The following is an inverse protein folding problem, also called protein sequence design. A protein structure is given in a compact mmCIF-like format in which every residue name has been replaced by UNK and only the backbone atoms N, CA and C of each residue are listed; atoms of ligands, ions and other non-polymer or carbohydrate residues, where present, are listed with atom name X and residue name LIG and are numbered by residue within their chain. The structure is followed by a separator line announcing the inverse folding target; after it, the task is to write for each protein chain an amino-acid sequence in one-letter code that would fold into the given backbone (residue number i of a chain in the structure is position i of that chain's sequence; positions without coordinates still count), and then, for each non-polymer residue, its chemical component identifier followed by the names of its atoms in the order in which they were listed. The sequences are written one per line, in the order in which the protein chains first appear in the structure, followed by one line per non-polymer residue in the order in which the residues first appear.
data_IF_762105717972
#
_entry.id   IF_762105717972
#
_cell.length_a   1.000
_cell.length_b   1.000
_cell.length_c   1.000
_cell.angle_alpha   90.00
_cell.angle_beta   90.00
_cell.angle_gamma   90.00
#
_symmetry.space_group_name_H-M   'P 1'
#
loop_
_entity.id
_entity.type
_entity.pdbx_description
1 polymer ?
#
# COMPACT_ATOMS: atom_id res chain seq x y z
N UNK A 1 35.28 17.86 0.04
CA UNK A 1 34.59 18.28 -1.26
C UNK A 1 33.78 17.29 -1.97
N UNK A 2 33.47 16.12 -1.70
CA UNK A 2 33.53 14.90 -2.78
C UNK A 2 31.93 14.47 -2.33
N UNK A 3 31.69 14.62 -1.12
CA UNK A 3 30.24 14.54 -0.30
C UNK A 3 29.14 15.53 -0.95
N UNK A 4 29.56 16.81 -0.99
CA UNK A 4 28.45 18.12 -1.05
C UNK A 4 28.15 18.31 -2.78
N UNK A 5 29.27 17.64 -3.87
CA UNK A 5 28.81 17.79 -4.85
C UNK A 5 27.95 16.25 -5.32
N UNK A 6 28.31 15.40 -4.74
CA UNK A 6 27.20 14.58 -4.78
C UNK A 6 25.76 14.35 -4.50
N UNK A 7 25.68 15.08 -3.59
CA UNK A 7 23.90 15.67 -3.37
C UNK A 7 23.77 16.32 -4.12
N UNK A 8 23.84 17.64 -4.51
CA UNK A 8 23.90 18.89 -5.73
C UNK A 8 23.31 17.86 -6.83
N UNK A 9 23.89 16.99 -7.15
CA UNK A 9 23.26 15.85 -8.42
C UNK A 9 22.51 14.66 -8.74
N UNK A 10 21.66 14.78 -7.29
CA UNK A 10 21.44 13.73 -6.63
C UNK A 10 19.75 13.82 -7.00
N UNK A 11 19.39 12.96 -7.47
CA UNK A 11 17.71 13.44 -8.58
C UNK A 11 16.53 13.51 -8.04
N UNK A 12 16.71 12.87 -6.21
CA UNK A 12 16.09 12.59 -4.53
C UNK A 12 15.94 14.16 -4.39
N UNK A 13 17.26 15.04 -4.49
CA UNK A 13 17.13 16.18 -3.67
C UNK A 13 17.04 17.27 -5.01
N UNK A 14 16.59 17.01 -6.15
CA UNK A 14 16.36 18.13 -6.74
C UNK A 14 14.78 18.33 -6.67
N UNK A 15 14.28 19.38 -6.77
CA UNK A 15 13.06 19.45 -6.47
C UNK A 15 11.97 19.48 -7.40
N UNK A 16 11.74 18.43 -8.54
CA UNK A 16 11.35 18.20 -9.91
C UNK A 16 9.94 18.22 -9.29
N UNK A 17 9.12 18.85 -10.36
CA UNK A 17 7.29 18.65 -10.15
C UNK A 17 7.27 17.16 -10.26
N UNK A 18 7.95 16.45 -11.10
CA UNK A 18 7.33 14.52 -11.14
C UNK A 18 8.80 14.23 -10.98
N UNK A 19 8.63 13.05 -10.36
CA UNK A 19 10.40 12.21 -9.85
C UNK A 19 10.96 11.67 -11.15
N UNK A 20 12.26 11.73 -11.20
CA UNK A 20 12.87 10.73 -12.30
C UNK A 20 13.13 10.04 -12.25
N UNK A 21 12.04 8.76 -12.07
CA UNK A 21 12.56 7.53 -11.61
C UNK A 21 13.29 6.48 -12.66
N UNK A 22 13.64 6.98 -13.73
CA UNK A 22 15.07 6.20 -14.27
C UNK A 22 16.29 7.07 -14.22
N UNK A 23 16.39 8.02 -13.22
CA UNK A 23 17.59 8.37 -12.78
C UNK A 23 17.92 8.26 -11.54
N UNK A 24 16.33 7.67 -10.61
CA UNK A 24 17.13 7.01 -9.24
C UNK A 24 17.58 5.59 -9.12
N UNK A 25 18.90 5.50 -8.58
CA UNK A 25 19.41 4.77 -8.22
C UNK A 25 19.67 4.30 -6.82
N UNK A 26 20.06 2.84 -6.59
CA UNK A 26 20.13 2.64 -5.04
C UNK A 26 21.15 3.25 -4.44
N UNK A 27 22.38 3.91 -4.59
CA UNK A 27 23.22 4.49 -4.31
C UNK A 27 22.73 5.81 -4.04
N UNK A 28 21.76 6.06 -4.23
CA UNK A 28 21.41 8.07 -4.48
C UNK A 28 20.33 7.91 -3.25
N UNK A 29 19.83 6.65 -2.67
CA UNK A 29 19.05 6.57 -1.31
C UNK A 29 19.07 6.95 -0.19
N UNK A 30 20.00 6.52 0.58
CA UNK A 30 20.55 6.47 2.12
C UNK A 30 21.18 8.04 1.81
N UNK A 31 22.18 8.61 0.83
CA UNK A 31 22.49 9.30 1.29
C UNK A 31 21.62 10.63 0.67
N UNK A 32 20.90 10.90 0.00
CA UNK A 32 19.47 11.96 0.02
C UNK A 32 18.60 12.15 1.21
N UNK A 33 18.28 10.87 1.74
CA UNK A 33 16.96 10.94 2.43
C UNK A 33 18.00 11.77 4.20
N UNK A 34 18.99 11.20 4.36
CA UNK A 34 20.03 11.22 5.34
C UNK A 34 20.35 12.95 5.45
N UNK A 35 20.66 13.43 3.98
CA UNK A 35 21.28 14.73 4.02
C UNK A 35 19.97 15.50 3.99
N UNK A 36 18.46 15.16 3.96
CA UNK A 36 16.91 16.16 3.86
C UNK A 36 16.74 15.59 5.21
N UNK A 37 17.05 14.49 6.00
CA UNK A 37 16.80 14.91 7.05
C UNK A 37 17.42 15.72 8.24
N UNK A 38 18.71 15.86 8.20
CA UNK A 38 19.81 16.89 8.74
C UNK A 38 19.33 18.57 8.42
N UNK A 39 19.27 18.23 7.14
CA UNK A 39 18.63 19.90 6.98
C UNK A 39 17.65 20.43 7.87
N UNK A 40 16.58 19.24 7.45
CA UNK A 40 15.06 19.54 8.39
C UNK A 40 14.90 19.75 9.69
N UNK A 41 16.23 18.75 10.50
CA UNK A 41 16.43 19.38 11.51
C UNK A 41 16.99 20.85 12.05
N UNK A 42 17.88 20.99 11.40
CA UNK A 42 18.55 22.34 11.32
C UNK A 42 17.50 23.50 11.52
N UNK A 43 16.93 23.35 9.86
CA UNK A 43 15.88 24.50 9.88
C UNK A 43 14.50 24.81 10.82
N UNK A 44 14.24 23.54 11.54
CA UNK A 44 13.15 23.26 12.73
C UNK A 44 13.99 23.70 13.75
N UNK A 45 15.23 23.71 14.05
CA UNK A 45 15.83 24.26 15.32
C UNK A 45 15.85 25.90 14.93
N UNK A 46 16.29 26.40 13.79
CA UNK A 46 16.24 27.86 13.70
C UNK A 46 14.93 28.26 13.74
N UNK A 47 14.12 27.94 13.54
CA UNK A 47 12.69 28.11 13.18
C UNK A 47 11.93 28.35 14.46
N UNK A 48 12.52 27.65 15.43
CA UNK A 48 12.08 27.55 17.06
C UNK A 48 12.67 28.43 17.61
N UNK A 49 14.24 29.02 17.19
CA UNK A 49 14.56 29.94 18.23
C UNK A 49 13.58 31.57 17.43
N UNK A 50 12.74 31.55 16.76
CA UNK A 50 12.51 32.76 16.03
C UNK A 50 11.04 33.21 17.44
N UNK A 51 10.47 32.16 17.94
CA UNK A 51 9.20 32.10 18.44
C UNK A 51 8.49 32.14 17.61
N UNK A 52 8.28 31.30 16.56
CA UNK A 52 6.92 31.60 15.94
C UNK A 52 5.36 31.78 16.37
N UNK A 53 5.08 32.95 16.29
CA UNK A 53 3.24 32.94 16.35
C UNK A 53 2.49 32.85 15.46
N UNK A 54 2.94 32.84 14.11
CA UNK A 54 1.36 32.65 12.63
C UNK A 54 1.45 31.63 12.38
N UNK A 55 0.34 31.62 11.93
CA UNK A 55 0.26 30.49 10.52
C UNK A 55 1.51 30.40 9.18
N UNK A 56 1.61 31.15 8.98
CA UNK A 56 3.13 31.68 8.11
C UNK A 56 4.11 31.63 8.65
N UNK A 57 4.34 31.71 9.66
CA UNK A 57 5.48 31.55 10.53
C UNK A 57 6.18 30.38 11.04
N UNK A 58 4.96 29.22 11.32
CA UNK A 58 5.10 28.33 12.00
C UNK A 58 4.74 27.09 11.25
N UNK A 59 3.00 26.91 10.69
CA UNK A 59 2.98 25.57 9.67
C UNK A 59 3.46 25.94 8.29
N UNK A 60 3.35 26.62 7.36
CA UNK A 60 4.04 26.68 6.08
C UNK A 60 5.65 26.42 5.90
N UNK A 61 6.17 26.85 6.98
CA UNK A 61 7.51 26.51 6.70
C UNK A 61 7.42 24.75 7.19
N UNK A 62 6.54 24.37 7.93
CA UNK A 62 7.09 22.87 8.58
C UNK A 62 6.51 22.20 7.21
N UNK A 63 5.09 22.37 6.69
CA UNK A 63 5.03 21.58 5.73
C UNK A 63 5.47 21.62 4.60
N UNK A 64 6.23 22.56 4.21
CA UNK A 64 7.48 22.45 3.20
C UNK A 64 9.02 21.95 3.28
N UNK A 65 9.33 21.64 4.81
CA UNK A 65 10.17 20.38 5.21
C UNK A 65 9.39 18.98 4.93
N UNK A 66 8.33 18.75 4.84
CA UNK A 66 7.58 17.65 5.25
C UNK A 66 7.59 16.88 3.83
N UNK A 67 7.14 18.30 3.23
CA UNK A 67 6.58 17.96 1.65
C UNK A 67 8.03 17.72 0.76
N UNK A 68 9.33 18.41 1.35
CA UNK A 68 10.72 18.07 0.49
C UNK A 68 11.03 16.72 1.03
N UNK A 69 10.55 16.12 1.97
CA UNK A 69 11.36 14.73 2.92
C UNK A 69 10.03 13.57 2.02
N UNK A 70 8.70 14.30 1.52
CA UNK A 70 7.88 12.81 0.95
C UNK A 70 8.29 12.89 -0.36
N UNK A 71 8.59 13.82 -1.15
CA UNK A 71 9.26 14.13 -2.85
C UNK A 71 10.44 13.49 -2.49
N UNK A 72 10.98 13.19 -1.65
CA UNK A 72 12.38 12.43 -2.03
C UNK A 72 12.01 10.80 -1.29
N UNK A 73 11.26 10.64 -0.53
CA UNK A 73 11.26 9.45 -0.16
C UNK A 73 9.71 8.21 -0.95
N UNK A 74 8.87 9.59 -1.14
CA UNK A 74 7.62 8.74 -1.93
C UNK A 74 8.04 7.74 -3.26
N UNK A 75 8.59 8.25 -3.98
CA UNK A 75 9.42 7.54 -4.98
C UNK A 75 10.02 6.28 -4.95
N UNK A 76 10.61 5.98 -3.94
CA UNK A 76 11.51 4.85 -3.27
C UNK A 76 10.95 4.53 -2.79
N UNK A 77 10.30 4.59 -1.70
CA UNK A 77 9.07 3.64 -1.17
C UNK A 77 8.07 2.71 -2.62
N UNK A 78 7.58 3.72 -3.51
CA UNK A 78 6.72 3.20 -4.79
C UNK A 78 7.60 2.14 -5.74
N UNK A 79 8.91 2.67 -5.81
CA UNK A 79 10.15 2.10 -6.75
C UNK A 79 9.82 0.16 -5.62
N UNK A 80 9.93 0.46 -4.92
CA UNK A 80 10.65 -0.70 -3.68
C UNK A 80 9.41 -1.37 -4.20
N UNK A 81 8.03 -0.86 -3.95
CA UNK A 81 6.77 -1.74 -3.97
C UNK A 81 6.28 -2.42 -6.22
N UNK A 82 6.88 -1.80 -6.39
CA UNK A 82 6.63 -1.86 -8.40
C UNK A 82 7.49 -2.42 -8.88
N UNK A 83 9.02 -2.56 -8.61
CA UNK A 83 10.30 -2.36 -9.54
C UNK A 83 11.51 -3.01 -8.34
N UNK A 84 11.07 -4.03 -6.68
CA UNK A 84 11.77 -4.47 -6.37
C UNK A 84 13.27 -5.37 -6.38
N UNK A 85 14.32 -4.86 -6.32
CA UNK A 85 15.31 -5.56 -6.44
C UNK A 85 16.27 -5.60 -5.19
N UNK A 86 17.39 -6.59 -5.20
CA UNK A 86 18.61 -6.79 -3.96
C UNK A 86 18.92 -5.41 -3.47
N UNK A 87 19.57 -4.63 -4.24
CA UNK A 87 19.96 -3.25 -3.93
C UNK A 87 19.06 -2.49 -3.51
N UNK A 88 17.73 -2.53 -4.58
CA UNK A 88 16.80 -1.04 -3.89
C UNK A 88 16.30 -1.31 -2.69
N UNK A 89 15.83 -2.82 -2.30
CA UNK A 89 14.96 -3.12 -0.83
C UNK A 89 16.38 -3.25 0.12
N UNK A 90 17.62 -2.94 -0.13
CA UNK A 90 18.68 -2.83 0.87
C UNK A 90 18.92 -1.48 1.60
N UNK A 91 18.98 -0.22 0.22
CA UNK A 91 18.99 0.87 0.17
C UNK A 91 17.56 1.52 0.89
N UNK A 92 16.30 1.15 1.07
CA UNK A 92 15.00 1.10 1.86
C UNK A 92 15.30 0.84 2.76
N UNK A 93 15.24 -0.22 3.30
CA UNK A 93 15.74 -0.94 4.65
C UNK A 93 16.93 -0.13 5.62
N UNK A 94 17.67 0.42 4.63
CA UNK A 94 18.53 1.63 5.97
C UNK A 94 17.90 2.41 5.98
N UNK A 95 17.17 3.03 5.42
CA UNK A 95 16.45 4.85 5.45
C UNK A 95 15.14 4.19 6.63
N UNK A 96 14.63 3.04 6.54
CA UNK A 96 13.67 2.51 7.76
C UNK A 96 13.39 3.40 8.86
N UNK A 97 14.80 2.36 9.42
CA UNK A 97 15.12 3.40 11.34
C UNK A 97 15.52 4.97 10.96
N UNK A 98 16.24 5.30 10.08
CA UNK A 98 16.20 6.87 9.85
C UNK A 98 15.16 7.67 10.08
N UNK A 99 14.49 7.60 9.23
CA UNK A 99 12.76 7.97 8.88
C UNK A 99 11.91 7.91 10.31
N UNK A 100 11.86 6.60 10.98
CA UNK A 100 11.78 6.30 12.15
C UNK A 100 12.05 7.34 13.03
N UNK A 101 13.10 7.30 13.34
CA UNK A 101 14.51 7.93 14.49
C UNK A 101 13.92 9.11 13.95
N UNK A 102 13.95 10.13 12.89
CA UNK A 102 13.37 11.52 12.78
C UNK A 102 11.98 11.80 12.87
N UNK A 103 10.79 10.95 12.66
CA UNK A 103 9.81 11.18 13.24
C UNK A 103 8.96 10.99 14.44
N UNK A 104 10.03 9.94 15.16
CA UNK A 104 9.80 10.15 16.55
C UNK A 104 10.59 11.44 17.18
N UNK A 105 11.59 11.72 16.73
CA UNK A 105 12.06 13.17 17.26
C UNK A 105 11.33 14.57 16.85
N UNK A 106 10.65 14.73 15.52
CA UNK A 106 9.70 15.42 15.62
C UNK A 106 8.38 15.47 16.39
N UNK A 107 8.15 14.46 16.50
CA UNK A 107 6.74 13.90 17.37
C UNK A 107 6.66 13.96 18.62
N UNK A 108 8.18 13.84 19.11
CA UNK A 108 8.31 14.07 20.72
C UNK A 108 9.07 15.70 21.25
N UNK A 109 9.11 16.18 20.19
CA UNK A 109 9.68 17.71 20.39
C UNK A 109 8.93 18.39 21.36
N UNK A 110 9.19 18.59 22.46
CA UNK A 110 8.13 19.98 23.06
C UNK A 110 8.17 21.19 23.01
N UNK A 111 9.10 21.61 22.30
CA UNK A 111 9.28 22.97 21.61
C UNK A 111 8.42 23.20 20.22
N UNK A 112 8.36 22.12 20.09
CA UNK A 112 7.95 22.32 18.54
C UNK A 112 6.30 21.96 18.63
N UNK A 113 6.18 20.98 19.67
CA UNK A 113 4.67 20.97 20.28
C UNK A 113 4.03 22.22 20.72
N UNK A 114 4.75 22.78 22.14
CA UNK A 114 3.96 24.35 22.97
C UNK A 114 4.32 25.55 21.62
N UNK A 115 5.07 25.22 20.45
CA UNK A 115 4.62 26.46 19.70
C UNK A 115 2.94 25.86 18.55
N UNK A 116 2.93 25.01 18.89
CA UNK A 116 1.30 24.53 18.10
C UNK A 116 0.04 24.97 19.50
N UNK A 117 0.72 24.79 20.50
CA UNK A 117 0.07 25.25 21.69
C UNK A 117 -0.52 26.69 22.00
N UNK A 118 0.97 27.19 21.67
CA UNK A 118 0.85 28.58 21.55
C UNK A 118 -0.25 28.85 20.54
N UNK A 119 -0.01 29.11 19.24
CA UNK A 119 -1.16 29.15 18.02
C UNK A 119 -2.23 29.10 18.13
N UNK A 120 -2.65 27.57 19.03
CA UNK A 120 -4.13 27.37 19.26
C UNK A 120 -4.60 28.55 20.29
N UNK A 121 -3.89 28.86 21.33
CA UNK A 121 -4.31 30.20 22.37
C UNK A 121 -3.73 31.42 22.37
N UNK A 122 -3.23 31.92 20.84
CA UNK A 122 -3.37 33.23 19.97
C UNK A 122 -4.75 33.52 19.64
N UNK A 123 -4.61 35.25 19.48
CA UNK A 123 -5.91 36.04 19.28
C UNK A 123 -6.28 35.56 18.10
N UNK A 124 -5.33 35.31 17.25
CA UNK A 124 -5.17 35.10 15.94
C UNK A 124 -6.08 33.56 15.60
N UNK A 125 -6.20 32.75 16.15
CA UNK A 125 -6.91 31.19 16.43
C UNK A 125 -8.71 31.31 15.74
N UNK A 126 -9.19 32.58 16.09
CA UNK A 126 -10.31 32.79 15.73
C UNK A 126 -10.77 33.39 14.43
N UNK A 127 -9.48 33.41 13.57
CA UNK A 127 -9.65 33.98 12.05
C UNK A 127 -9.28 32.65 11.65
N UNK A 128 -9.12 31.95 11.43
CA UNK A 128 -8.64 30.65 10.96
C UNK A 128 -9.86 29.72 10.49
N UNK A 129 -9.99 29.00 9.22
CA UNK A 129 -10.78 28.95 8.63
C UNK A 129 -10.87 27.22 9.44
N UNK A 130 -11.93 26.28 9.05
CA UNK A 130 -12.18 25.48 9.77
C UNK A 130 -11.43 24.20 9.49
N UNK A 131 -10.59 24.11 8.06
CA UNK A 131 -9.34 23.10 7.80
C UNK A 131 -8.43 23.21 8.82
N UNK A 132 -7.41 25.19 8.54
CA UNK A 132 -6.50 25.16 9.56
C UNK A 132 -6.70 24.88 11.07
N UNK A 133 -7.65 24.56 11.55
CA UNK A 133 -8.23 24.97 12.90
C UNK A 133 -8.22 23.60 13.46
N UNK A 134 -8.57 22.50 12.13
CA UNK A 134 -8.38 20.95 11.86
C UNK A 134 -7.03 21.19 12.11
N UNK A 135 -5.83 21.46 11.40
CA UNK A 135 -4.88 20.96 11.40
C UNK A 135 -4.05 20.90 12.73
N UNK A 136 -4.41 22.33 13.33
CA UNK A 136 -3.71 21.96 14.29
C UNK A 136 -3.98 21.07 15.50
N UNK A 137 -5.53 20.99 15.54
CA UNK A 137 -5.92 20.16 16.63
C UNK A 137 -5.53 18.38 16.17
N UNK A 138 -5.28 18.32 15.09
CA UNK A 138 -5.22 16.64 14.99
C UNK A 138 -2.99 17.14 14.83
N UNK A 139 -2.52 18.14 14.74
CA UNK A 139 -1.31 17.62 15.05
C UNK A 139 -0.88 17.65 16.48
N UNK A 140 -1.56 18.83 17.29
CA UNK A 140 -1.59 18.59 18.61
C UNK A 140 -1.85 17.27 19.01
N UNK A 141 -2.72 16.47 18.72
CA UNK A 141 -3.30 15.32 19.10
C UNK A 141 -2.33 14.42 18.69
N UNK A 142 -1.51 14.35 17.77
CA UNK A 142 -0.67 13.53 16.94
C UNK A 142 0.99 13.86 17.84
N UNK A 143 1.24 15.10 18.25
CA UNK A 143 2.34 15.01 19.13
C UNK A 143 2.21 14.09 20.59
N UNK A 144 1.24 14.40 21.09
CA UNK A 144 0.29 13.24 22.14
C UNK A 144 0.45 11.82 21.61
N UNK A 145 0.13 10.92 20.68
CA UNK A 145 0.22 10.08 20.33
C UNK A 145 1.59 9.67 20.14
N UNK A 146 2.76 10.33 19.71
CA UNK A 146 4.44 10.09 19.60
C UNK A 146 4.92 10.05 20.91
N UNK A 147 3.78 10.48 22.25
CA UNK A 147 4.59 10.28 23.31
C UNK A 147 5.28 11.89 23.88
N UNK A 148 4.93 12.35 23.51
CA UNK A 148 5.78 14.00 23.52
C UNK A 148 5.65 14.55 25.13
N UNK A 149 4.97 14.03 25.98
CA UNK A 149 4.79 14.08 27.39
C UNK A 149 5.19 12.98 28.21
N UNK A 150 5.93 12.32 27.96
CA UNK A 150 6.72 11.12 28.16
C UNK A 150 7.70 11.15 29.04
N UNK A 151 8.49 10.70 29.80
CA UNK A 151 9.32 11.30 30.37
C UNK A 151 10.66 10.97 29.78
N UNK A 152 11.97 11.03 29.91
CA UNK A 152 12.79 11.23 28.59
C UNK A 152 13.49 9.40 28.83
N UNK A 153 13.28 8.53 29.81
CA UNK A 153 13.75 7.09 29.56
C UNK A 153 12.63 6.45 29.24
N UNK A 154 11.40 6.93 29.09
CA UNK A 154 10.37 6.36 28.60
C UNK A 154 10.00 6.89 26.78
N UNK A 155 10.58 7.93 26.68
CA UNK A 155 10.98 8.25 24.70
C UNK A 155 11.81 7.48 24.49
N UNK A 156 12.67 7.26 25.04
CA UNK A 156 13.78 6.13 24.69
C UNK A 156 13.05 5.07 24.02
N UNK A 157 12.72 4.59 25.10
CA UNK A 157 12.26 3.11 25.19
C UNK A 157 10.57 3.21 23.71
N UNK A 158 9.74 4.52 23.92
CA UNK A 158 9.40 4.73 22.44
C UNK A 158 9.91 4.37 21.99
N UNK A 159 11.25 5.26 21.13
CA UNK A 159 11.68 5.07 20.22
C UNK A 159 12.57 4.11 19.63
N UNK A 160 12.98 3.01 20.67
CA UNK A 160 13.21 1.33 20.15
C UNK A 160 12.35 0.82 19.98
N UNK A 161 10.86 0.87 20.47
CA UNK A 161 9.97 0.26 20.43
C UNK A 161 9.44 0.51 18.82
N UNK A 162 8.90 1.81 18.34
CA UNK A 162 9.34 1.76 17.21
C UNK A 162 10.05 1.80 16.24
N UNK A 163 11.26 1.71 16.38
CA UNK A 163 12.03 1.23 15.30
C UNK A 163 12.40 -0.41 15.28
N UNK A 164 11.86 -1.15 16.13
CA UNK A 164 11.31 -2.29 16.01
C UNK A 164 9.85 -2.76 15.07
N UNK A 165 9.00 -1.97 15.48
CA UNK A 165 8.35 -2.35 15.12
C UNK A 165 8.09 -2.18 13.31
N UNK A 166 9.33 -0.64 13.50
CA UNK A 166 9.29 -0.37 11.54
C UNK A 166 10.16 -1.47 10.87
N UNK A 167 10.86 -2.17 11.31
CA UNK A 167 11.69 -3.07 10.73
C UNK A 167 11.26 -4.31 10.42
N UNK A 168 10.43 -4.63 11.42
CA UNK A 168 9.51 -6.02 11.40
C UNK A 168 8.30 -5.95 10.74
N UNK A 169 7.72 -4.55 10.24
CA UNK A 169 6.51 -4.43 9.52
C UNK A 169 7.06 -4.51 8.29
N UNK A 170 8.51 -3.96 7.95
CA UNK A 170 9.56 -4.26 6.18
C UNK A 170 9.50 -5.24 6.39
N UNK A 171 10.02 -6.17 7.35
CA UNK A 171 10.60 -7.60 6.59
C UNK A 171 9.42 -8.46 7.14
N UNK A 172 8.10 -8.64 7.40
CA UNK A 172 6.75 -8.82 6.99
C UNK A 172 5.70 -8.75 5.69
N UNK A 173 6.16 -7.60 4.96
CA UNK A 173 5.95 -7.43 3.68
C UNK A 173 6.87 -8.11 3.09
N UNK A 174 7.99 -8.17 3.20
CA UNK A 174 8.83 -8.53 1.79
C UNK A 174 8.86 -10.33 1.98
N UNK A 175 8.74 -10.85 3.50
CA UNK A 175 8.74 -12.43 3.40
C UNK A 175 7.28 -12.90 2.44
N UNK A 176 6.10 -11.78 2.64
CA UNK A 176 4.91 -11.96 1.52
C UNK A 176 5.70 -12.10 0.04
N UNK A 177 6.00 -10.95 -0.41
CA UNK A 177 6.32 -10.89 -1.59
C UNK A 177 7.14 -12.03 -2.32
N UNK A 178 8.70 -12.31 -1.11
CA UNK A 178 9.38 -13.47 -1.61
C UNK A 178 9.01 -14.68 -1.85
N UNK A 179 7.81 -14.86 -0.59
CA UNK A 179 7.23 -16.17 -0.74
C UNK A 179 6.49 -16.61 -1.93
N UNK A 180 5.63 -15.56 -2.55
CA UNK A 180 5.16 -15.38 -3.80
C UNK A 180 6.25 -15.33 -5.19
N UNK A 181 6.89 -14.97 -4.89
CA UNK A 181 7.65 -15.07 -6.29
C UNK A 181 8.61 -16.04 -6.59
N UNK A 182 8.92 -16.65 -4.76
CA UNK A 182 9.96 -17.82 -5.10
C UNK A 182 9.19 -18.96 -5.19
N UNK A 183 7.38 -19.27 -5.26
CA UNK A 183 7.16 -20.64 -5.51
C UNK A 183 6.55 -20.75 -6.94
N UNK A 184 6.64 -22.01 -7.80
CA UNK A 184 6.16 -21.76 -9.13
C UNK A 184 5.95 -23.54 -9.12
N UNK A 185 5.11 -24.04 -9.94
CA UNK A 185 4.58 -25.34 -10.96
C UNK A 185 4.47 -25.41 -12.01
N UNK A 186 5.79 -26.27 -12.79
CA UNK A 186 6.03 -26.35 -13.65
C UNK A 186 5.37 -27.73 -13.89
N UNK A 187 4.84 -27.99 -15.78
CA UNK A 187 3.84 -29.50 -15.82
C UNK A 187 4.28 -29.74 -17.46
N UNK A 188 4.13 -30.29 -17.80
CA UNK A 188 4.42 -31.25 -18.80
C UNK A 188 2.68 -32.07 -19.10
N UNK A 189 2.06 -32.25 -18.11
CA UNK A 189 1.12 -33.31 -18.09
C UNK A 189 -0.20 -32.32 -18.16
N UNK A 190 -0.63 -33.03 -19.73
CA UNK A 190 -1.83 -31.71 -20.29
C UNK A 190 -3.29 -32.47 -18.85
N UNK A 191 -3.09 -33.32 -18.43
CA UNK A 191 -4.15 -33.27 -17.61
C UNK A 191 -4.55 -32.11 -16.54
N UNK A 192 -3.44 -31.51 -15.97
CA UNK A 192 -3.17 -30.33 -14.97
C UNK A 192 -3.77 -29.48 -15.51
N UNK A 193 -4.00 -29.30 -17.31
CA UNK A 193 -4.30 -28.03 -18.10
C UNK A 193 -5.87 -28.34 -18.62
N UNK A 194 -6.48 -29.44 -18.58
CA UNK A 194 -7.95 -29.34 -18.46
C UNK A 194 -8.61 -28.56 -17.66
N UNK A 195 -9.98 -28.13 -18.45
CA UNK A 195 -10.61 -26.75 -18.03
C UNK A 195 -10.00 -25.32 -18.13
N UNK A 196 -8.80 -25.11 -17.79
CA UNK A 196 -8.06 -23.78 -17.96
C UNK A 196 -8.31 -22.98 -19.34
N UNK A 197 -8.82 -21.98 -18.79
CA UNK A 197 -9.20 -20.87 -20.21
C UNK A 197 -7.76 -20.62 -20.83
N UNK A 198 -7.75 -20.64 -22.63
CA UNK A 198 -6.63 -20.78 -23.45
C UNK A 198 -5.44 -19.22 -23.02
N UNK A 199 -6.56 -18.23 -22.35
CA UNK A 199 -6.13 -16.68 -21.83
C UNK A 199 -4.65 -17.42 -20.77
N UNK A 200 -5.37 -18.39 -19.62
CA UNK A 200 -4.42 -18.56 -18.57
C UNK A 200 -3.54 -19.40 -18.87
N UNK A 201 -3.65 -20.82 -20.28
CA UNK A 201 -2.09 -21.25 -20.60
C UNK A 201 -1.74 -20.57 -21.17
N UNK A 202 -1.53 -19.51 -22.48
CA UNK A 202 -0.87 -18.63 -23.30
C UNK A 202 0.38 -17.79 -22.47
N UNK A 203 -0.47 -17.17 -20.86
CA UNK A 203 0.19 -16.72 -19.57
C UNK A 203 1.35 -18.03 -19.28
N UNK A 204 1.09 -19.06 -19.02
CA UNK A 204 1.63 -20.36 -18.02
C UNK A 204 2.73 -20.17 -18.97
N UNK A 205 2.36 -20.62 -19.97
CA UNK A 205 3.12 -21.03 -21.66
C UNK A 205 4.48 -19.69 -21.43
N UNK A 206 4.13 -18.87 -21.86
CA UNK A 206 5.12 -17.26 -21.73
C UNK A 206 6.11 -17.41 -20.59
N UNK A 207 5.40 -17.59 -19.62
CA UNK A 207 6.31 -17.96 -18.25
C UNK A 207 7.19 -18.90 -17.80
N UNK A 208 6.83 -20.32 -18.79
CA UNK A 208 7.99 -21.11 -18.60
C UNK A 208 8.97 -21.22 -20.06
N UNK A 209 8.52 -20.29 -21.13
CA UNK A 209 9.59 -19.91 -22.42
C UNK A 209 10.43 -18.72 -21.45
N UNK A 210 10.19 -17.67 -21.17
CA UNK A 210 11.03 -17.11 -20.28
C UNK A 210 11.60 -17.42 -19.18
N UNK A 211 11.70 -18.76 -18.26
CA UNK A 211 12.29 -19.48 -17.54
C UNK A 211 13.15 -20.40 -18.58
N UNK A 212 13.05 -20.61 -19.60
CA UNK A 212 13.45 -21.89 -20.46
C UNK A 212 13.21 -23.15 -19.81
N UNK A 213 11.66 -23.32 -19.18
CA UNK A 213 11.43 -24.61 -18.71
C UNK A 213 10.50 -25.31 -20.31
N UNK A 214 10.37 -26.37 -20.15
CA UNK A 214 10.02 -27.42 -21.40
C UNK A 214 8.43 -27.09 -20.44
N UNK A 215 6.98 -26.94 -21.03
CA UNK A 215 5.67 -27.40 -20.41
C UNK A 215 4.75 -25.72 -20.26
N UNK A 216 4.42 -25.92 -19.25
CA UNK A 216 3.61 -24.64 -18.35
C UNK A 216 4.17 -24.41 -16.92
N UNK A 217 4.31 -23.55 -16.88
CA UNK A 217 4.74 -22.77 -15.87
C UNK A 217 3.90 -21.92 -15.11
N UNK A 218 3.40 -22.04 -14.18
CA UNK A 218 2.48 -21.41 -13.16
C UNK A 218 3.15 -20.27 -11.79
N UNK A 219 2.83 -19.60 -11.84
CA UNK A 219 2.59 -18.40 -10.34
C UNK A 219 1.66 -18.43 -9.12
N UNK A 220 2.21 -17.92 -8.13
CA UNK A 220 1.21 -17.69 -7.35
C UNK A 220 0.46 -15.72 -7.57
N UNK A 221 1.24 -15.27 -9.07
CA UNK A 221 0.30 -14.29 -8.95
C UNK A 221 -1.03 -14.41 -9.50
N UNK A 222 -1.79 -13.01 -8.91
CA UNK A 222 -3.43 -13.37 -8.72
C UNK A 222 -3.94 -13.32 -10.46
N UNK A 223 -3.50 -13.10 -11.80
CA UNK A 223 -3.69 -13.57 -12.89
C UNK A 223 -3.66 -14.94 -13.17
N UNK A 224 -2.80 -15.73 -12.32
CA UNK A 224 -2.62 -16.87 -12.61
C UNK A 224 -3.02 -17.94 -11.65
N UNK A 225 -3.09 -17.63 -10.58
CA UNK A 225 -3.52 -17.99 -9.11
C UNK A 225 -5.33 -18.43 -9.32
N UNK A 226 -6.01 -17.61 -10.32
CA UNK A 226 -7.65 -17.45 -10.22
C UNK A 226 -7.95 -18.38 -11.15
N UNK A 227 -7.79 -17.87 -12.27
CA UNK A 227 -8.14 -18.95 -13.38
C UNK A 227 -7.90 -20.71 -13.08
N UNK A 228 -6.90 -21.21 -11.88
CA UNK A 228 -6.95 -22.34 -11.71
C UNK A 228 -7.80 -22.54 -10.82
N UNK A 229 -8.23 -21.72 -9.80
CA UNK A 229 -8.95 -22.29 -8.94
C UNK A 229 -10.51 -21.84 -9.37
N UNK A 230 -10.77 -21.22 -10.31
CA UNK A 230 -12.18 -20.85 -10.79
C UNK A 230 -12.26 -22.45 -12.20
N UNK A 231 -10.90 -22.88 -12.74
CA UNK A 231 -11.53 -23.40 -14.21
C UNK A 231 -10.43 -24.98 -14.13
N UNK A 232 -9.60 -24.84 -13.59
CA UNK A 232 -8.84 -26.26 -13.36
C UNK A 232 -10.10 -27.11 -12.61
N UNK A 233 -9.96 -28.35 -13.63
CA UNK A 233 -10.94 -29.64 -13.52
C UNK A 233 -10.30 -30.70 -12.55
N UNK A 234 -8.77 -30.56 -12.25
CA UNK A 234 -8.28 -31.30 -11.59
C UNK A 234 -8.37 -30.37 -9.82
N UNK A 235 -9.16 -31.07 -8.99
CA UNK A 235 -9.19 -30.94 -7.76
C UNK A 235 -7.98 -31.03 -7.02
N UNK A 236 -6.83 -31.94 -6.98
CA UNK A 236 -5.68 -32.01 -6.43
C UNK A 236 -4.80 -30.70 -7.00
N UNK A 237 -5.07 -30.19 -8.25
CA UNK A 237 -3.46 -29.39 -8.73
C UNK A 237 -4.69 -27.46 -7.92
N UNK A 238 -6.00 -27.66 -7.80
CA UNK A 238 -6.26 -26.74 -7.18
C UNK A 238 -6.08 -26.76 -5.46
N UNK A 239 -6.12 -27.65 -4.81
CA UNK A 239 -5.43 -28.05 -3.79
C UNK A 239 -4.39 -27.23 -3.31
N UNK A 240 -3.15 -27.62 -4.03
CA UNK A 240 -1.97 -27.19 -4.29
C UNK A 240 -1.89 -25.88 -4.22
N UNK A 241 -2.60 -25.49 -5.11
CA UNK A 241 -2.33 -23.65 -5.30
C UNK A 241 -3.42 -23.32 -4.52
N UNK A 242 -4.86 -23.66 -3.97
CA UNK A 242 -4.74 -23.02 -2.36
C UNK A 242 -3.62 -23.32 -1.23
N UNK A 243 -3.43 -24.17 -0.92
CA UNK A 243 -2.46 -24.53 -0.13
C UNK A 243 -1.14 -23.15 0.41
N UNK A 244 -0.84 -23.57 -1.06
CA UNK A 244 0.45 -22.79 -1.65
C UNK A 244 0.25 -20.94 -1.36
N UNK A 245 -1.34 -20.37 -2.15
CA UNK A 245 -1.65 -19.33 -1.88
C UNK A 245 -2.11 -18.60 -0.48
N UNK A 246 -2.22 -19.73 0.43
CA UNK A 246 -3.00 -19.42 2.05
C UNK A 246 -2.40 -19.09 2.72
N UNK A 247 -1.04 -20.43 2.45
CA UNK A 247 0.03 -20.03 3.30
C UNK A 247 1.44 -19.74 3.30
N UNK A 248 1.03 -18.24 2.58
CA UNK A 248 2.09 -17.57 1.67
C UNK A 248 2.68 -17.12 3.34
N UNK A 249 4.26 -16.93 3.47
CA UNK A 249 4.87 -16.39 4.53
C UNK A 249 4.39 -17.10 6.03
N UNK A 250 4.05 -18.18 6.18
CA UNK A 250 3.59 -18.96 7.22
C UNK A 250 4.36 -20.11 7.81
N UNK A 251 4.41 -20.63 8.92
CA UNK A 251 5.36 -22.09 9.84
C UNK A 251 3.97 -23.33 9.18
N UNK A 252 3.11 -22.86 7.95
CA UNK A 252 2.57 -23.83 6.50
C UNK A 252 2.58 -24.00 5.48
N UNK A 253 2.32 -25.03 5.15
CA UNK A 253 2.09 -25.24 3.79
C UNK A 253 3.63 -25.37 2.86
N UNK A 254 3.66 -25.60 1.28
CA UNK A 254 5.06 -25.81 0.79
C UNK A 254 6.49 -24.46 0.69
N UNK A 255 6.30 -23.78 1.48
CA UNK A 255 7.40 -22.82 1.74
C UNK A 255 8.36 -23.08 2.66
N UNK A 256 9.72 -22.46 1.83
CA UNK A 256 10.76 -22.32 2.77
C UNK A 256 10.81 -21.43 4.07
N UNK A 257 11.34 -21.85 5.39
CA UNK A 257 10.78 -21.75 6.27
C UNK A 257 11.42 -20.31 6.55
N UNK A 258 12.57 -19.66 5.78
CA UNK A 258 13.29 -18.51 5.95
C UNK A 258 12.04 -17.46 6.01
N UNK A 259 11.15 -17.29 5.29
CA UNK A 259 10.12 -16.76 4.87
C UNK A 259 8.84 -16.76 6.28
N UNK A 260 8.90 -17.28 7.01
CA UNK A 260 8.06 -17.56 8.08
C UNK A 260 7.97 -16.03 8.74
N UNK A 261 6.48 -15.87 8.70
CA UNK A 261 5.74 -14.87 9.48
C UNK A 261 5.14 -14.80 11.36
N UNK A 262 5.47 -16.02 11.76
CA UNK A 262 4.52 -16.20 12.64
C UNK A 262 4.92 -15.62 13.76
N UNK A 263 6.70 -15.60 13.87
CA UNK A 263 7.42 -15.04 15.07
C UNK A 263 6.90 -13.34 14.73
N UNK A 264 7.68 -12.88 13.54
CA UNK A 264 7.40 -11.75 13.48
C UNK A 264 6.13 -11.19 14.08
N UNK A 265 4.82 -11.87 13.57
CA UNK A 265 3.41 -11.36 13.59
C UNK A 265 3.32 -11.00 15.43
N UNK A 266 3.70 -12.17 16.12
CA UNK A 266 3.98 -12.45 17.90
C UNK A 266 4.57 -11.07 18.48
N UNK A 267 5.85 -10.72 17.47
CA UNK A 267 6.63 -9.70 18.44
C UNK A 267 5.75 -8.16 17.54
N UNK A 268 5.18 -8.15 16.57
CA UNK A 268 4.62 -7.03 16.38
C UNK A 268 3.60 -6.63 16.96
N UNK A 269 2.35 -7.70 17.33
CA UNK A 269 1.52 -7.49 18.51
C UNK A 269 1.73 -6.99 19.86
N UNK A 270 2.81 -7.69 20.64
CA UNK A 270 3.78 -7.56 21.77
C UNK A 270 4.36 -5.53 21.60
N UNK A 271 4.72 -5.57 20.41
CA UNK A 271 5.05 -4.14 20.37
C UNK A 271 4.20 -3.05 20.30
N UNK A 272 3.53 -3.47 19.53
CA UNK A 272 2.17 -2.17 19.47
C UNK A 272 1.17 -2.59 20.63
N UNK A 273 1.35 -3.74 21.78
CA UNK A 273 0.56 -3.89 23.04
C UNK A 273 1.30 -2.71 23.94
N UNK A 274 2.82 -2.56 24.04
CA UNK A 274 3.55 -1.86 24.83
C UNK A 274 3.71 -0.40 24.60
N UNK A 275 3.53 0.25 23.17
CA UNK A 275 3.89 1.63 22.90
C UNK A 275 1.84 1.80 23.50
N UNK A 276 1.17 1.02 22.98
CA UNK A 276 -0.43 1.56 23.74
C UNK A 276 -0.10 1.79 24.71
N UNK A 277 0.12 0.76 25.68
CA UNK A 277 0.20 0.87 27.65
C UNK A 277 0.98 2.33 27.78
N UNK A 278 2.21 2.57 27.18
CA UNK A 278 3.32 3.52 27.64
C UNK A 278 2.46 4.90 27.15
N UNK A 279 1.35 4.82 26.06
CA UNK A 279 0.90 6.39 25.87
C UNK A 279 -0.86 6.43 26.51
N UNK A 280 -0.71 5.05 27.64
CA UNK A 280 -2.08 5.69 28.36
C UNK A 280 -3.40 4.56 27.88
N UNK A 281 -3.16 3.71 26.91
CA UNK A 281 -4.70 3.32 26.07
C UNK A 281 -4.04 1.96 26.95
N UNK A 282 -5.47 0.85 27.46
CA UNK A 282 -5.24 -0.69 27.46
C UNK A 282 -5.20 -1.04 26.44
N UNK A 283 -5.05 -1.19 25.10
CA UNK A 283 -4.70 -1.49 24.06
C UNK A 283 -4.48 -1.43 22.85
N UNK A 284 -3.85 -1.80 21.75
CA UNK A 284 -3.72 -1.36 20.86
C UNK A 284 -4.95 -0.63 19.57
N UNK A 285 -5.90 -1.53 20.10
CA UNK A 285 -7.17 -0.83 19.26
C UNK A 285 -7.66 0.03 19.77
N UNK A 286 -7.83 0.18 20.99
CA UNK A 286 -7.95 2.23 21.68
C UNK A 286 -6.92 2.94 20.79
N UNK A 287 -5.60 2.72 21.26
CA UNK A 287 -4.74 3.89 20.08
C UNK A 287 -5.15 3.79 18.96
N UNK A 288 -5.16 2.95 18.19
CA UNK A 288 -5.89 3.18 16.87
C UNK A 288 -6.87 3.80 16.72
N UNK A 289 -7.94 3.64 17.06
CA UNK A 289 -8.93 4.49 17.09
C UNK A 289 -9.14 6.03 17.44
N UNK A 290 -7.71 6.36 18.11
CA UNK A 290 -7.97 8.05 18.26
C UNK A 290 -8.07 8.86 17.59
N UNK A 291 -7.64 8.18 15.81
CA UNK A 291 -7.48 8.67 14.95
C UNK A 291 -8.45 8.33 13.85
N UNK A 292 -9.52 7.74 14.32
CA UNK A 292 -10.50 7.37 13.54
C UNK A 292 -12.02 7.78 13.45
N UNK A 293 -13.00 7.33 13.18
CA UNK A 293 -14.36 7.89 13.06
C UNK A 293 -15.18 7.43 14.75
N UNK A 294 -14.53 5.77 14.49
CA UNK A 294 -15.22 5.00 15.24
C UNK A 294 -14.81 5.66 16.54
N UNK A 295 -15.60 5.52 17.64
CA UNK A 295 -15.77 5.87 19.14
C UNK A 295 -14.52 4.78 20.14
N UNK A 296 -15.21 4.03 20.05
CA UNK A 296 -14.63 2.59 20.36
C UNK A 296 -14.27 1.28 20.51
N UNK A 297 -13.22 0.67 20.51
CA UNK A 297 -13.37 -1.02 20.01
C UNK A 297 -14.93 -1.67 20.23
N UNK A 298 -15.71 -1.48 21.11
CA UNK A 298 -16.97 -1.97 21.06
C UNK A 298 -18.09 -1.91 20.00
N UNK A 299 -17.94 -0.38 19.67
CA UNK A 299 -18.97 0.06 18.99
C UNK A 299 -18.28 -0.53 17.53
N UNK A 300 -17.10 -0.86 17.06
CA UNK A 300 -16.71 -1.53 16.21
C UNK A 300 -16.88 -2.79 16.08
N UNK A 301 -16.90 -3.50 17.21
CA UNK A 301 -17.26 -4.89 17.38
C UNK A 301 -18.94 -4.86 17.32
N UNK A 302 -19.37 -4.52 17.42
CA UNK A 302 -21.09 -4.41 17.65
C UNK A 302 -21.71 -4.44 16.15
N UNK A 303 -20.90 -3.29 15.55
CA UNK A 303 -21.12 -3.30 13.91
C UNK A 303 -20.82 -4.41 13.52
N UNK A 304 -19.89 -4.72 13.57
CA UNK A 304 -19.02 -6.28 12.79
C UNK A 304 -20.25 -7.18 13.46
N UNK A 305 -20.67 -7.61 14.49
CA UNK A 305 -21.22 -8.48 14.89
C UNK A 305 -22.52 -8.39 14.61
N UNK A 306 -23.32 -7.30 14.44
CA UNK A 306 -24.33 -7.47 13.41
C UNK A 306 -24.52 -7.64 12.21
N UNK A 307 -23.00 -7.46 11.60
CA UNK A 307 -22.65 -7.78 10.03
C UNK A 307 -23.15 -9.37 10.23
N UNK A 308 -21.87 -9.70 11.04
CA UNK A 308 -22.44 -11.16 11.22
C UNK A 308 -23.61 -11.89 11.61
N UNK A 309 -24.20 -11.12 12.00
CA UNK A 309 -25.76 -11.94 12.19
C UNK A 309 -26.55 -11.92 11.10
N UNK A 310 -26.46 -10.88 10.30
CA UNK A 310 -27.09 -11.15 9.45
C UNK A 310 -26.83 -11.68 7.99
N UNK A 311 -25.35 -11.62 7.67
CA UNK A 311 -24.90 -11.89 6.69
C UNK A 311 -24.44 -13.84 6.72
N UNK A 312 -24.36 -14.21 7.66
CA UNK A 312 -24.35 -15.90 8.99
C UNK A 312 -25.73 -16.82 7.95
N UNK A 313 -26.49 -16.46 8.01
CA UNK A 313 -28.08 -16.96 7.32
C UNK A 313 -28.15 -17.61 6.07
N UNK A 314 -27.24 -16.53 5.19
CA UNK A 314 -27.21 -16.07 3.68
C UNK A 314 -26.40 -16.82 3.37
N UNK A 315 -25.37 -16.60 4.21
CA UNK A 315 -23.36 -17.59 3.12
C UNK A 315 -24.06 -19.08 3.25
N UNK A 316 -24.66 -19.74 4.56
CA UNK A 316 -25.24 -21.05 4.95
C UNK A 316 -25.64 -21.81 3.59
N UNK A 317 -27.05 -20.63 3.35
CA UNK A 317 -28.33 -21.42 2.12
C UNK A 317 -27.26 -20.80 0.73
N UNK A 318 -26.17 -20.15 0.70
CA UNK A 318 -25.75 -20.36 -0.61
C UNK A 318 -24.33 -21.19 -0.41
N UNK A 319 -23.78 -21.55 0.42
CA UNK A 319 -23.12 -23.14 0.84
C UNK A 319 -23.88 -24.47 0.24
N UNK A 320 -24.92 -24.44 0.46
CA UNK A 320 -26.35 -25.31 0.52
C UNK A 320 -26.34 -25.58 -0.80
N UNK A 321 -26.88 -24.35 -1.07
CA UNK A 321 -27.54 -24.74 -2.64
C UNK A 321 -25.74 -25.12 -3.66
N UNK A 322 -24.62 -24.33 -3.44
CA UNK A 322 -23.53 -24.87 -3.96
C UNK A 322 -23.35 -26.37 -3.57
N UNK A 323 -23.06 -27.09 -2.47
CA UNK A 323 -23.36 -28.21 -2.36
C UNK A 323 -24.25 -29.50 -2.90
N UNK A 324 -25.48 -28.94 -2.57
CA UNK A 324 -26.49 -29.49 -3.86
C UNK A 324 -26.09 -29.60 -5.03
N UNK A 325 -25.77 -28.67 -5.93
CA UNK A 325 -25.28 -28.44 -7.07
C UNK A 325 -24.43 -29.76 -7.02
N UNK A 326 -23.21 -29.40 -6.55
CA UNK A 326 -21.75 -30.01 -6.56
C UNK A 326 -22.80 -31.68 -7.03
N UNK A 327 -23.31 -31.84 -5.63
CA UNK A 327 -24.18 -33.81 -5.67
C UNK A 327 -24.65 -33.72 -6.78
N UNK A 328 -25.57 -33.09 -7.06
CA UNK A 328 -26.14 -33.11 -8.40
C UNK A 328 -26.07 -33.53 -9.74
N UNK A 329 -24.60 -32.48 -10.01
CA UNK A 329 -23.96 -31.77 -11.26
C UNK A 329 -22.76 -32.87 -11.71
N UNK A 330 -22.14 -33.00 -10.37
CA UNK A 330 -20.82 -33.69 -10.41
C UNK A 330 -20.45 -34.97 -9.73
N UNK A 331 -21.62 -35.24 -8.73
CA UNK A 331 -21.59 -36.53 -7.79
C UNK A 331 -20.91 -35.93 -6.47
N UNK A 332 -20.33 -34.79 -6.37
CA UNK A 332 -19.85 -34.51 -5.02
C UNK A 332 -20.46 -34.24 -3.99
N UNK A 333 -19.84 -34.50 -3.07
CA UNK A 333 -20.93 -34.96 -1.84
C UNK A 333 -20.19 -34.44 -0.40
N UNK A 334 -19.16 -33.64 -0.23
CA UNK A 334 -18.52 -33.22 0.09
C UNK A 334 -17.14 -31.69 -0.63
N UNK A 335 -17.60 -30.71 -0.31
CA UNK A 335 -16.86 -29.32 -0.93
C UNK A 335 -15.54 -29.24 -0.18
N UNK A 336 -14.22 -29.18 -0.02
CA UNK A 336 -13.55 -28.49 -0.08
C UNK A 336 -13.06 -27.13 0.46
N UNK A 337 -12.38 -26.33 1.06
CA UNK A 337 -12.19 -24.73 0.55
C UNK A 337 -11.60 -24.74 -1.24
N UNK A 338 -10.63 -25.51 -1.18
CA UNK A 338 -10.42 -24.94 -3.05
C UNK A 338 -11.26 -25.50 -3.75
N UNK A 339 -12.72 -26.28 -3.75
CA UNK A 339 -13.57 -26.38 -4.91
C UNK A 339 -14.44 -25.57 -4.65
N UNK A 340 -14.83 -24.39 -4.12
CA UNK A 340 -15.52 -23.92 -3.71
C UNK A 340 -15.57 -22.44 -4.88
N UNK A 341 -14.17 -21.79 -5.04
CA UNK A 341 -14.17 -21.05 -6.18
C UNK A 341 -14.95 -21.62 -7.35
N UNK A 342 -14.67 -23.06 -8.30
CA UNK A 342 -15.09 -23.74 -9.05
C UNK A 342 -15.97 -24.11 -9.27
N UNK A 343 -17.01 -24.69 -8.43
CA UNK A 343 -18.63 -24.89 -8.43
C UNK A 343 -19.09 -23.84 -8.29
N UNK A 344 -18.64 -23.15 -7.55
CA UNK A 344 -19.35 -21.33 -7.45
C UNK A 344 -19.62 -20.57 -9.07
N UNK A 345 -17.94 -20.56 -9.95
CA UNK A 345 -18.33 -20.62 -11.24
C UNK A 345 -18.98 -21.20 -12.32
N UNK A 346 -18.94 -22.67 -11.76
CA UNK A 346 -19.48 -23.74 -12.73
C UNK A 346 -21.29 -23.81 -12.52
N UNK A 347 -21.91 -23.28 -10.72
CA UNK A 347 -23.16 -22.58 -10.69
C UNK A 347 -23.65 -21.07 -11.62
N UNK A 348 -22.75 -20.58 -11.59
CA UNK A 348 -23.14 -19.21 -11.91
C UNK A 348 -23.05 -19.58 -14.03
N UNK A 349 -22.45 -20.05 -14.45
CA UNK A 349 -22.88 -20.69 -15.81
C UNK A 349 -23.89 -21.45 -15.88
N UNK A 350 -24.15 -22.52 -15.21
CA UNK A 350 -25.51 -23.14 -15.05
C UNK A 350 -26.93 -21.76 -15.05
N UNK A 351 -26.62 -21.05 -13.75
CA UNK A 351 -27.52 -20.41 -13.87
C UNK A 351 -27.90 -18.93 -14.85
N UNK A 352 -26.61 -18.94 -15.09
CA UNK A 352 -27.04 -17.88 -15.98
C UNK A 352 -26.50 -17.81 -17.17
N UNK A 353 -26.02 -18.37 -17.84
CA UNK A 353 -25.39 -18.85 -19.20
C UNK A 353 -23.77 -18.28 -19.93
N UNK A 354 -23.32 -17.33 -18.36
CA UNK A 354 -22.04 -16.51 -19.04
C UNK A 354 -21.40 -17.31 -17.85
N UNK A 355 -20.01 -16.99 -18.48
CA UNK A 355 -18.64 -17.32 -17.61
C UNK A 355 -17.77 -16.03 -17.99
N UNK A 356 -16.84 -15.57 -17.22
CA UNK A 356 -15.89 -14.86 -16.71
C UNK A 356 -15.37 -14.18 -18.30
N UNK A 357 -14.62 -15.82 -18.55
CA UNK A 357 -14.00 -15.91 -20.09
C UNK A 357 -14.82 -15.53 -20.75
N UNK A 358 -16.21 -15.30 -21.53
CA UNK A 358 -17.06 -15.06 -22.42
C UNK A 358 -17.09 -13.68 -22.01
N UNK A 359 -16.87 -12.91 -21.14
CA UNK A 359 -16.81 -11.28 -20.93
C UNK A 359 -15.78 -10.79 -21.44
N UNK A 360 -15.16 -11.53 -20.99
CA UNK A 360 -13.32 -10.14 -21.18
C UNK A 360 -13.17 -10.19 -22.77
N UNK A 361 -13.83 -10.51 -24.09
CA UNK A 361 -13.80 -9.91 -25.29
C UNK A 361 -14.95 -8.47 -25.35
N UNK A 362 -15.17 -8.30 -24.11
CA UNK A 362 -16.30 -7.48 -24.39
C UNK A 362 -15.52 -6.39 -23.81
N UNK A 363 -14.53 -6.35 -22.22
CA UNK A 363 -14.16 -5.35 -21.64
C UNK A 363 -12.58 -5.74 -21.96
N UNK A 364 -12.23 -5.33 -23.17
CA UNK A 364 -10.63 -5.12 -23.12
C UNK A 364 -10.44 -3.78 -22.44
N UNK A 365 -8.66 -3.66 -21.86
CA UNK A 365 -8.41 -2.89 -20.85
C UNK A 365 -8.50 -1.57 -21.47
N UNK A 366 -7.60 -0.94 -22.91
CA UNK A 366 -8.17 0.25 -23.47
C UNK A 366 -9.53 1.09 -23.52
N UNK A 367 -10.66 -0.22 -23.78
CA UNK A 367 -11.87 0.13 -23.98
C UNK A 367 -12.55 0.68 -22.47
N UNK A 368 -12.16 0.18 -21.67
CA UNK A 368 -12.38 -0.08 -20.07
C UNK A 368 -11.87 1.17 -19.31
N UNK A 369 -10.48 1.73 -20.46
CA UNK A 369 -10.29 2.84 -19.43
C UNK A 369 -10.75 3.96 -20.03
N UNK A 370 -10.90 4.07 -21.29
CA UNK A 370 -12.07 5.37 -22.08
C UNK A 370 -12.99 5.44 -21.74
N UNK A 371 -13.65 3.93 -21.04
CA UNK A 371 -15.49 4.11 -20.73
C UNK A 371 -15.57 4.76 -19.75
N UNK A 372 -14.16 4.53 -18.64
CA UNK A 372 -14.00 5.02 -17.24
C UNK A 372 -14.36 6.72 -17.56
N UNK A 373 -13.34 7.14 -18.18
CA UNK A 373 -12.49 8.57 -18.42
C UNK A 373 -14.66 9.30 -18.92
N UNK A 374 -14.97 8.60 -19.88
CA UNK A 374 -16.09 8.93 -20.51
C UNK A 374 -17.17 9.38 -19.28
N UNK A 375 -16.90 8.16 -18.31
CA UNK A 375 -18.26 8.36 -17.08
C UNK A 375 -17.81 9.30 -16.13
N UNK A 376 -16.64 9.53 -15.60
CA UNK A 376 -15.69 10.62 -14.74
C UNK A 376 -15.98 12.03 -15.38
N UNK A 377 -16.04 11.90 -16.91
CA UNK A 377 -16.19 13.63 -17.50
C UNK A 377 -17.67 13.98 -17.39
N UNK A 378 -18.65 12.73 -17.95
CA UNK A 378 -19.90 13.18 -17.44
C UNK A 378 -20.65 13.37 -16.46
N UNK A 379 -20.07 12.73 -14.89
CA UNK A 379 -20.43 12.97 -13.83
C UNK A 379 -19.81 14.08 -13.49
N UNK A 380 -17.89 14.66 -13.57
CA UNK A 380 -17.89 15.80 -12.61
C UNK A 380 -17.25 17.21 -13.91
N UNK A 381 -17.19 16.93 -15.04
CA UNK A 381 -16.67 17.68 -16.60
C UNK A 381 -15.57 18.44 -16.29
N UNK A 382 -14.49 17.06 -15.98
CA UNK A 382 -13.49 16.79 -15.90
C UNK A 382 -12.93 15.79 -17.58
N UNK A 383 -11.72 16.68 -17.93
CA UNK A 383 -11.25 15.72 -18.98
C UNK A 383 -10.29 15.00 -18.41
N UNK A 384 -9.84 13.73 -18.75
CA UNK A 384 -8.50 12.57 -18.81
C UNK A 384 -7.84 12.76 -19.63
N UNK A 385 -6.91 13.23 -20.17
CA UNK A 385 -5.73 12.55 -21.02
C UNK A 385 -4.17 11.87 -20.91
N UNK A 386 -3.76 10.90 -21.83
CA UNK A 386 -2.91 10.38 -21.77
C UNK A 386 -1.75 11.54 -22.20
N UNK A 387 -0.92 11.41 -21.27
CA UNK A 387 0.21 12.34 -21.86
C UNK A 387 1.86 11.33 -22.11
N UNK A 388 2.65 11.35 -23.55
CA UNK A 388 3.67 10.32 -23.35
C UNK A 388 4.61 11.27 -23.25
N UNK A 389 5.86 10.77 -23.08
CA UNK A 389 6.78 11.09 -22.25
C UNK A 389 7.69 11.56 -21.57
N UNK A 390 6.61 10.71 -20.36
CA UNK A 390 6.83 11.33 -18.97
C UNK A 390 7.53 9.54 -18.36
N UNK A 391 8.24 10.64 -17.93
CA UNK A 391 9.29 9.13 -17.11
C UNK A 391 8.60 8.49 -16.27
N UNK A 392 9.19 6.86 -16.43
CA UNK A 392 8.28 5.93 -16.00
C UNK A 392 8.91 4.85 -15.58
N UNK A 393 8.76 4.41 -14.40
CA UNK A 393 9.23 3.13 -13.31
C UNK A 393 9.30 1.88 -14.36
N UNK A 394 8.42 1.64 -15.30
CA UNK A 394 8.05 0.54 -16.34
C UNK A 394 7.74 1.10 -17.78
N UNK A 395 7.80 0.33 -18.52
CA UNK A 395 7.30 0.61 -20.50
C UNK A 395 5.73 0.21 -20.18
N UNK A 396 4.91 -0.88 -19.44
CA UNK A 396 3.82 -0.59 -19.23
C UNK A 396 2.67 0.18 -18.57
N UNK A 397 3.52 1.39 -17.74
CA UNK A 397 3.24 2.35 -17.07
C UNK A 397 2.76 3.54 -17.94
N UNK A 398 1.76 3.46 -17.97
CA UNK A 398 0.77 5.43 -18.91
C UNK A 398 0.68 6.09 -17.87
N UNK A 399 0.95 7.29 -18.14
CA UNK A 399 0.44 8.90 -17.43
C UNK A 399 -0.42 9.88 -18.02
N UNK A 400 -1.18 10.42 -17.32
CA UNK A 400 -2.52 11.16 -17.49
C UNK A 400 -2.25 12.42 -16.63
N UNK A 401 -3.08 13.37 -17.45
CA UNK A 401 -3.54 14.54 -16.68
C UNK A 401 -4.80 14.60 -16.33
N UNK A 402 -5.21 15.14 -15.38
CA UNK A 402 -7.34 15.45 -15.12
C UNK A 402 -7.16 16.85 -15.03
N UNK A 403 -7.96 17.83 -16.40
CA UNK A 403 -8.10 19.02 -16.22
C UNK A 403 -9.76 19.26 -16.26
N UNK A 404 -9.86 20.26 -16.12
CA UNK A 404 -11.64 20.95 -15.84
C UNK A 404 -11.95 21.25 -17.10
N UNK A 405 -13.18 21.93 -16.74
CA UNK A 405 -13.78 22.59 -18.29
C UNK A 405 -13.31 24.23 -18.92
N UNK A 406 -12.45 24.25 -18.04
CA UNK A 406 -11.92 25.44 -18.62
C UNK A 406 -9.93 25.19 -19.00
N UNK A 407 -9.91 24.04 -19.34
CA UNK A 407 -8.31 23.25 -18.82
C UNK A 407 -7.04 23.52 -18.14
N UNK A 408 -7.77 24.07 -16.83
CA UNK A 408 -6.60 24.00 -15.52
C UNK A 408 -6.32 22.63 -15.35
N UNK A 409 -5.22 22.29 -14.92
CA UNK A 409 -5.01 21.09 -14.40
C UNK A 409 -5.17 21.33 -12.50
N UNK A 410 -6.22 19.24 -12.61
CA UNK A 410 -6.48 19.55 -11.49
C UNK A 410 -6.00 18.21 -10.85
N UNK A 411 -5.30 17.50 -11.17
CA UNK A 411 -4.10 16.41 -10.56
C UNK A 411 -3.29 15.33 -12.04
N UNK A 412 -3.04 15.16 -11.54
CA UNK A 412 -1.84 13.64 -12.36
C UNK A 412 -1.47 12.38 -11.59
N UNK A 413 -1.38 11.51 -12.95
CA UNK A 413 -1.06 10.01 -12.28
C UNK A 413 -0.48 8.81 -13.28
N UNK A 414 -0.11 8.15 -12.51
CA UNK A 414 0.31 7.04 -12.90
C UNK A 414 -0.72 6.04 -13.32
N UNK A 415 -0.82 5.46 -14.12
CA UNK A 415 -1.62 3.87 -14.02
C UNK A 415 -0.79 2.62 -14.18
N UNK A 416 -0.37 1.35 -13.46
CA UNK A 416 0.37 0.70 -13.85
C UNK A 416 -0.74 -0.69 -13.54
N UNK A 417 -1.40 -1.35 -14.43
CA UNK A 417 -2.61 -2.51 -14.40
C UNK A 417 -1.99 -3.74 -14.42
N UNK A 418 -1.14 -4.41 -14.86
CA UNK A 418 -0.28 -5.23 -14.75
C UNK A 418 0.92 -6.00 -13.83
N UNK A 419 0.60 -7.17 -13.85
CA UNK A 419 1.32 -7.86 -12.79
C UNK A 419 2.68 -8.11 -13.17
N UNK A 420 3.39 -8.32 -12.77
CA UNK A 420 5.08 -8.18 -12.93
C UNK A 420 5.68 -9.08 -11.91
N UNK A 421 7.07 -10.08 -12.11
CA UNK A 421 7.54 -10.18 -11.29
C UNK A 421 8.12 -8.64 -10.37
N UNK A 422 8.24 -8.93 -9.08
CA UNK A 422 8.94 -7.84 -8.00
C UNK A 422 7.87 -6.85 -7.82
N UNK A 423 7.01 -7.29 -8.52
CA UNK A 423 5.48 -6.02 -7.92
C UNK A 423 4.45 -6.37 -6.99
N UNK A 424 4.42 -5.49 -6.05
CA UNK A 424 3.24 -5.83 -5.41
C UNK A 424 2.02 -6.19 -5.68
N UNK A 425 1.49 -7.19 -5.18
CA UNK A 425 0.15 -7.83 -5.79
C UNK A 425 -1.32 -7.05 -5.22
N UNK A 426 -2.00 -7.46 -6.08
CA UNK A 426 -3.56 -6.67 -5.27
C UNK A 426 -3.59 -4.99 -6.00
N UNK A 427 -4.82 -4.36 -5.72
CA UNK A 427 -5.01 -3.29 -6.52
C UNK A 427 -4.69 -1.70 -5.09
N UNK A 428 -4.04 -1.09 -5.47
CA UNK A 428 -3.61 -0.17 -4.62
C UNK A 428 -3.30 1.36 -5.43
N UNK A 429 -3.45 2.65 -4.35
CA UNK A 429 -2.93 3.60 -4.85
C UNK A 429 -1.89 3.86 -3.88
N UNK A 430 -0.82 4.72 -4.66
CA UNK A 430 0.01 5.55 -3.40
C UNK A 430 0.25 7.14 -4.30
N UNK A 431 0.78 7.98 -3.38
CA UNK A 431 0.41 9.33 -3.63
C UNK A 431 1.94 9.91 -3.32
N UNK A 432 2.61 10.72 -4.56
CA UNK A 432 3.46 11.39 -4.95
C UNK A 432 3.67 12.87 -4.43
N UNK A 433 3.03 13.48 -4.65
CA UNK A 433 2.62 15.12 -4.66
C UNK A 433 1.05 15.64 -3.61
N UNK A 434 0.89 15.47 -2.52
CA UNK A 434 -0.30 16.04 -2.07
C UNK A 434 -0.94 17.43 -2.48
N UNK A 435 -2.25 17.51 -2.81
CA UNK A 435 -2.94 18.62 -3.02
C UNK A 435 -3.03 19.73 -1.81
N UNK A 436 -1.97 20.69 -2.03
CA UNK A 436 -1.98 21.86 -0.49
C UNK A 436 -2.58 23.19 -1.92
N UNK A 437 -2.40 24.23 -0.66
CA UNK A 437 -2.04 25.55 -1.13
C UNK A 437 -1.79 26.40 -0.44
N UNK A 438 -0.71 26.74 -0.89
CA UNK A 438 0.12 27.66 -0.37
C UNK A 438 0.29 29.31 -0.82
N UNK A 439 0.24 30.70 0.04
CA UNK A 439 -0.26 31.59 -0.45
C UNK A 439 -0.55 32.14 -1.77
N UNK A 440 -1.84 31.05 -1.70
CA UNK A 440 -2.70 31.47 -3.07
C UNK A 440 -2.53 30.65 -4.31
N UNK A 441 -1.34 30.14 -4.37
CA UNK A 441 -0.66 28.72 -4.57
C UNK A 441 -1.30 27.88 -4.94
N UNK A 442 -1.93 26.75 -5.69
CA UNK A 442 -2.31 25.11 -5.69
C UNK A 442 -1.09 24.57 -6.58
N UNK A 443 -0.45 23.68 -5.55
CA UNK A 443 0.03 22.49 -6.22
C UNK A 443 -1.16 21.47 -6.59
N UNK A 444 -1.26 21.00 -7.31
CA UNK A 444 -2.26 19.47 -7.93
C UNK A 444 -1.29 18.63 -6.97
N UNK A 445 -2.10 17.42 -7.21
CA UNK A 445 -1.55 15.80 -6.80
C UNK A 445 -0.78 15.61 -8.24
#
# INVERSE_FOLDING_TARGET
MSNTQSIENNPLTQCQRLPSFSLIKPEHVTPAIQWIINENKQKINDLLLTSPSTWQQLIVPLEALDETLNKAWSPVSHMNSVVNSENLRKAYNECIPLLTEYATAIGQNKKLYDAYVRLLESDGYSAFNAAQKRVIANTIRDFKLAGVALADDEKEHYKKLKQSLSQLTSKFDENVLDTTNAWEFNTTDNNHLTGLPESALSLAKQTAEQKQQDGWTFTLDFPMYMPVMLYADDSSLRQKFYQAYTTRASDQGPHDTQYNNSEIMDEILSLRHQISNLLGFNNYAERSLATKMAESPEQVLNFLNELAEHSLPIAKNELNELQNFAKQHFQVTQLNAWDIPYYSEKLKQHKYNVSQEDLKPYFPIHKVIKGMFDVVNRLYGIKIKAIDGIDCWHSDVSFYQITDENDQLRGEFYLDCYARKNKRGGAWMDECITRHQLDGKVDNP
#
